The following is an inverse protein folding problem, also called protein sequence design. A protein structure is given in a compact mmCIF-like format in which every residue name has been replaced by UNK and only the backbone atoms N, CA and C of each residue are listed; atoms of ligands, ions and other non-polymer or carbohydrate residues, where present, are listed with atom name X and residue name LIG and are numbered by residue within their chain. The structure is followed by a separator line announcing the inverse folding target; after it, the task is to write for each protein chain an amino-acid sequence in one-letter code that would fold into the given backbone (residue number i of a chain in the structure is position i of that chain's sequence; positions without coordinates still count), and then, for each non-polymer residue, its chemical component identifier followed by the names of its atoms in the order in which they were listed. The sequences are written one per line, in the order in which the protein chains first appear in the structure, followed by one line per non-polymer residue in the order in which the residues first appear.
data_IF_168096484653
#
_entry.id   IF_168096484653
#
_cell.length_a   1.000
_cell.length_b   1.000
_cell.length_c   1.000
_cell.angle_alpha   90.00
_cell.angle_beta   90.00
_cell.angle_gamma   90.00
#
_symmetry.space_group_name_H-M   'P 1'
#
loop_
_entity.id
_entity.type
_entity.pdbx_description
1 polymer ?
#
# COMPACT_ATOMS: atom_id res chain seq x y z
N UNK A 1 -5.66 8.40 -3.28
CA UNK A 1 -6.35 7.12 -4.05
C UNK A 1 -7.03 7.00 -5.09
N UNK A 2 -7.25 5.94 -5.63
CA UNK A 2 -8.09 5.70 -6.56
C UNK A 2 -8.88 4.71 -6.78
N UNK A 3 -10.10 4.61 -6.80
CA UNK A 3 -11.03 3.78 -6.75
C UNK A 3 -12.23 3.87 -8.08
N UNK A 4 -13.61 2.80 -8.02
CA UNK A 4 -14.60 3.12 -9.24
C UNK A 4 -15.49 4.27 -8.19
N UNK A 5 -15.16 4.39 -7.03
CA UNK A 5 -16.44 5.55 -6.70
C UNK A 5 -15.59 6.90 -5.67
N UNK A 6 -15.99 8.01 -5.45
CA UNK A 6 -16.20 8.69 -4.08
C UNK A 6 -15.87 8.03 -2.91
N UNK A 7 -14.84 8.24 -2.54
CA UNK A 7 -14.98 8.20 -0.95
C UNK A 7 -14.43 9.43 0.10
N UNK A 8 -15.41 9.76 0.83
CA UNK A 8 -15.13 10.81 1.79
C UNK A 8 -14.97 10.12 3.09
N UNK A 9 -15.43 9.19 3.66
CA UNK A 9 -15.27 8.53 5.25
C UNK A 9 -14.35 7.28 4.84
N UNK A 10 -13.06 6.76 4.30
CA UNK A 10 -12.58 5.55 4.49
C UNK A 10 -12.70 4.86 5.56
N UNK A 11 -12.69 3.70 5.16
CA UNK A 11 -12.68 2.48 6.61
C UNK A 11 -12.11 1.43 6.04
N UNK A 12 -12.22 0.41 6.88
CA UNK A 12 -11.40 -0.62 6.86
C UNK A 12 -12.53 -1.88 6.46
N UNK A 13 -13.70 -1.92 6.24
CA UNK A 13 -14.29 -3.09 6.62
C UNK A 13 -14.41 -3.42 4.86
N UNK A 14 -14.11 -2.64 4.04
CA UNK A 14 -13.97 -2.70 2.89
C UNK A 14 -12.74 -2.66 2.00
N UNK A 15 -11.99 -3.40 2.61
CA UNK A 15 -10.34 -3.24 2.51
C UNK A 15 -9.76 -4.94 2.20
N UNK A 16 -8.98 -5.33 1.71
CA UNK A 16 -8.74 -6.56 1.43
C UNK A 16 -7.64 -7.38 2.37
N UNK A 17 -7.61 -7.93 2.99
CA UNK A 17 -6.28 -8.76 4.24
C UNK A 17 -5.39 -8.71 3.50
N UNK A 18 -5.34 -9.44 2.26
CA UNK A 18 -3.96 -10.31 1.56
C UNK A 18 -3.19 -9.62 0.76
N UNK A 19 -3.02 -8.30 1.46
CA UNK A 19 -2.10 -6.62 0.59
C UNK A 19 -0.30 -6.65 1.23
N UNK A 20 0.20 -5.77 0.43
CA UNK A 20 1.88 -6.00 1.14
C UNK A 20 1.71 -5.60 2.52
N UNK A 21 1.21 -4.56 2.79
CA UNK A 21 1.17 -4.19 4.35
C UNK A 21 -0.31 -4.64 5.05
N UNK A 22 -0.93 -5.70 4.34
CA UNK A 22 -2.24 -6.63 5.07
C UNK A 22 -3.25 -5.41 4.91
N UNK A 23 -4.62 -5.65 6.11
CA UNK A 23 -5.93 -5.14 5.90
C UNK A 23 -5.27 -3.56 6.51
N UNK A 24 -5.96 -2.45 5.40
CA UNK A 24 -5.76 -1.08 5.41
C UNK A 24 -6.30 -0.16 4.95
N UNK A 25 -6.33 1.29 4.13
CA UNK A 25 -6.40 1.60 3.31
C UNK A 25 -5.39 2.65 2.74
N UNK A 26 -5.26 2.41 1.91
CA UNK A 26 -3.77 2.26 0.65
C UNK A 26 -3.70 3.89 0.05
N UNK A 27 -2.71 4.41 0.12
CA UNK A 27 -2.94 6.02 -0.14
C UNK A 27 -0.84 6.13 -0.72
N UNK A 28 -1.26 7.09 -1.54
CA UNK A 28 -0.35 7.46 -2.32
C UNK A 28 0.24 8.98 -2.41
N UNK A 29 1.72 9.58 -2.24
CA UNK A 29 1.68 10.94 -2.32
C UNK A 29 2.05 11.46 -3.52
N UNK A 30 2.04 10.44 -4.24
CA UNK A 30 2.54 10.64 -6.16
C UNK A 30 1.49 10.30 -6.34
N UNK A 31 1.09 11.38 -6.86
CA UNK A 31 -0.68 11.44 -8.02
C UNK A 31 0.15 11.01 -9.32
N UNK A 32 0.76 11.12 -10.20
CA UNK A 32 1.18 10.20 -11.38
C UNK A 32 0.89 8.47 -10.54
N UNK A 33 1.31 7.72 -9.92
CA UNK A 33 1.32 6.60 -9.41
C UNK A 33 -0.03 6.14 -9.19
N UNK A 34 -1.20 7.07 -8.44
CA UNK A 34 -2.80 7.38 -7.93
C UNK A 34 -3.29 6.85 -9.51
N UNK A 35 -2.73 7.95 -10.22
CA UNK A 35 -3.95 8.07 -11.64
C UNK A 35 -3.40 6.89 -12.77
N UNK A 36 -2.14 6.07 -12.53
CA UNK A 36 -2.03 5.35 -13.11
C UNK A 36 -2.54 3.99 -12.50
N UNK A 37 -2.77 3.71 -11.36
CA UNK A 37 -3.72 3.24 -10.40
C UNK A 37 -4.80 2.90 -11.47
N UNK A 38 -5.62 3.86 -11.73
CA UNK A 38 -6.93 4.81 -12.33
C UNK A 38 -7.01 3.75 -13.31
N UNK A 39 -6.02 3.64 -14.81
CA UNK A 39 -6.24 3.07 -15.67
C UNK A 39 -6.64 1.40 -15.48
N UNK A 40 -6.68 0.72 -14.47
CA UNK A 40 -6.54 -0.36 -14.16
C UNK A 40 -8.42 -0.87 -14.17
N UNK A 41 -9.26 0.33 -14.09
CA UNK A 41 -10.49 1.08 -14.06
C UNK A 41 -11.06 1.09 -15.48
N UNK A 42 -10.31 1.80 -15.88
CA UNK A 42 -10.44 2.59 -17.54
C UNK A 42 -10.57 1.52 -18.33
N UNK A 43 -9.03 0.29 -18.02
CA UNK A 43 -9.61 -0.73 -19.33
C UNK A 43 -10.38 -1.69 -19.01
N UNK A 44 -11.41 -1.76 -17.85
CA UNK A 44 -12.52 -2.45 -17.61
C UNK A 44 -13.34 -1.85 -17.88
N UNK A 45 -13.90 -1.10 -18.74
CA UNK A 45 -15.03 -0.06 -18.88
C UNK A 45 -15.48 0.83 -17.43
N UNK A 46 -14.85 0.59 -16.08
CA UNK A 46 -14.88 1.21 -14.73
C UNK A 46 -14.82 2.36 -14.63
N UNK A 47 -15.84 3.37 -14.41
CA UNK A 47 -15.23 4.64 -13.66
C UNK A 47 -14.08 5.13 -12.82
N UNK A 48 -12.88 5.93 -12.92
CA UNK A 48 -11.98 5.65 -11.82
C UNK A 48 -12.38 7.54 -11.62
N UNK A 49 -12.06 7.59 -9.95
CA UNK A 49 -12.01 8.60 -9.09
C UNK A 49 -10.77 8.60 -8.55
N UNK A 50 -9.94 9.59 -8.59
CA UNK A 50 -9.16 9.82 -7.53
C UNK A 50 -9.54 10.77 -6.53
N UNK A 51 -9.40 10.39 -5.00
CA UNK A 51 -9.78 10.89 -3.98
C UNK A 51 -8.64 11.40 -3.57
N UNK A 52 -8.83 12.72 -3.25
CA UNK A 52 -7.66 13.36 -2.66
C UNK A 52 -7.75 13.55 -1.35
N UNK A 53 -6.47 13.19 0.04
CA UNK A 53 -6.96 13.20 1.20
C UNK A 53 -5.64 14.25 1.56
N UNK A 54 -6.18 14.53 2.74
CA UNK A 54 -4.49 15.37 4.01
C UNK A 54 -4.48 14.40 4.82
N UNK A 55 -3.35 14.01 5.35
CA UNK A 55 -3.01 13.65 6.31
C UNK A 55 -2.31 14.56 7.37
N UNK A 56 -2.49 14.53 8.59
CA UNK A 56 -1.71 15.45 9.29
C UNK A 56 -0.30 14.72 9.78
N UNK A 57 0.53 15.85 9.70
CA UNK A 57 1.80 15.58 10.14
C UNK A 57 2.00 15.41 11.53
N UNK A 58 1.44 15.79 12.27
CA UNK A 58 1.87 15.47 14.52
C UNK A 58 0.32 14.63 14.39
N UNK A 59 1.11 13.38 14.46
CA UNK A 59 -0.26 11.82 15.16
C UNK A 59 -0.24 11.52 16.79
N UNK A 60 -0.72 11.74 17.95
CA UNK A 60 -0.42 11.37 18.63
C UNK A 60 -0.81 9.60 18.98
N UNK A 61 -0.49 9.16 19.55
CA UNK A 61 -0.75 7.66 20.14
C UNK A 61 -0.64 6.77 18.91
N UNK A 62 0.07 7.27 18.30
CA UNK A 62 -0.10 6.30 16.89
C UNK A 62 1.09 5.22 16.54
N UNK A 63 1.49 4.06 15.89
CA UNK A 63 2.43 3.43 15.86
C UNK A 63 2.86 3.37 14.64
N UNK A 64 4.60 3.95 14.03
CA UNK A 64 4.73 4.23 12.61
C UNK A 64 5.63 3.47 12.10
N UNK A 65 5.58 2.64 10.77
CA UNK A 65 6.73 1.56 10.40
C UNK A 65 6.95 2.55 9.09
N UNK A 66 8.11 2.39 8.32
CA UNK A 66 8.62 3.04 7.64
C UNK A 66 9.93 2.14 6.54
N UNK A 67 9.49 1.40 5.57
CA UNK A 67 10.37 0.83 4.54
C UNK A 67 10.99 1.64 3.71
N UNK A 68 12.08 2.09 3.79
CA UNK A 68 13.23 2.80 3.25
C UNK A 68 13.47 2.28 1.83
N UNK A 69 13.62 0.75 1.58
CA UNK A 69 14.08 -0.19 0.77
C UNK A 69 13.38 -1.35 0.81
N UNK A 70 13.51 -2.01 -0.53
CA UNK A 70 12.86 -3.07 -0.68
C UNK A 70 14.14 -4.24 -0.21
N UNK A 71 14.47 -4.58 1.06
CA UNK A 71 15.34 -5.26 1.98
C UNK A 71 14.84 -6.31 2.29
N UNK A 72 15.11 -7.24 3.06
CA UNK A 72 15.09 -8.36 4.15
C UNK A 72 13.77 -7.82 4.92
N UNK A 73 14.00 -6.93 5.41
CA UNK A 73 12.70 -6.54 6.45
C UNK A 73 11.54 -6.56 5.66
N UNK A 74 11.70 -5.69 4.51
CA UNK A 74 10.38 -5.15 4.37
C UNK A 74 9.97 -6.65 3.27
N UNK A 75 10.68 -7.04 2.83
CA UNK A 75 10.63 -8.63 2.16
C UNK A 75 9.88 -9.45 3.14
N UNK A 76 10.25 -9.84 3.83
CA UNK A 76 9.39 -10.71 5.37
C UNK A 76 8.66 -10.16 5.84
N UNK A 77 8.11 -8.96 6.08
CA UNK A 77 6.82 -8.29 6.35
C UNK A 77 5.68 -8.64 5.45
N UNK A 78 6.22 -8.17 4.08
CA UNK A 78 4.97 -8.51 3.13
C UNK A 78 4.88 -9.93 2.60
N UNK A 79 5.61 -10.69 3.11
CA UNK A 79 5.40 -12.12 3.00
C UNK A 79 4.18 -12.40 4.37
N UNK A 80 4.72 -12.21 5.13
CA UNK A 80 3.89 -12.07 6.36
C UNK A 80 2.47 -11.82 6.28
N UNK A 81 2.21 -10.91 6.07
CA UNK A 81 1.14 -10.00 6.08
C UNK A 81 0.19 -10.78 4.10
N UNK A 82 1.10 -11.13 3.16
CA UNK A 82 0.01 -11.66 2.24
C UNK A 82 -0.38 -13.22 2.39
N UNK A 83 0.45 -13.89 3.15
CA UNK A 83 0.23 -15.01 3.64
C UNK A 83 -0.77 -14.98 5.27
N UNK A 84 -0.60 -14.13 5.64
CA UNK A 84 -1.48 -13.63 7.09
C UNK A 84 -0.85 -14.48 7.85
N UNK A 85 0.08 -14.35 7.70
CA UNK A 85 1.05 -14.86 8.86
C UNK A 85 1.07 -14.20 10.31
N UNK A 86 1.03 -14.06 11.40
CA UNK A 86 1.54 -13.41 12.29
C UNK A 86 2.49 -12.28 12.18
N UNK A 87 2.47 -11.54 12.49
CA UNK A 87 3.44 -10.06 12.52
C UNK A 87 3.12 -8.82 13.13
N UNK A 88 4.37 -7.96 13.85
CA UNK A 88 3.73 -6.52 14.23
C UNK A 88 3.02 -6.05 13.50
N UNK A 89 2.15 -5.87 14.39
CA UNK A 89 1.04 -4.21 13.27
C UNK A 89 1.28 -3.02 13.65
N UNK A 90 1.48 -1.82 13.00
CA UNK A 90 1.52 -0.25 13.03
C UNK A 90 0.17 0.18 12.61
N UNK A 91 -0.39 1.63 13.16
CA UNK A 91 -1.39 2.31 13.04
C UNK A 91 -1.04 2.79 11.29
N UNK A 92 0.05 3.16 10.99
CA UNK A 92 0.21 3.29 9.60
C UNK A 92 2.00 3.13 8.91
N UNK A 93 2.19 2.48 8.01
CA UNK A 93 2.49 1.57 7.05
C UNK A 93 3.49 2.66 6.45
N UNK A 94 4.54 2.78 5.67
CA UNK A 94 5.00 3.42 4.75
C UNK A 94 5.99 2.55 3.98
N UNK A 95 5.96 2.76 2.79
CA UNK A 95 7.23 1.85 1.88
C UNK A 95 6.71 1.74 0.48
N UNK A 96 7.39 0.97 -0.36
CA UNK A 96 7.36 0.28 -1.74
C UNK A 96 6.39 -0.22 -1.64
N UNK A 97 5.65 -0.01 -3.31
CA UNK A 97 4.62 -1.19 -3.34
C UNK A 97 5.37 -2.37 -4.54
N UNK A 98 4.41 -3.35 -4.56
CA UNK A 98 5.02 -4.41 -5.56
C UNK A 98 4.43 -4.25 -6.45
N UNK A 99 4.67 -3.27 -7.53
CA UNK A 99 4.96 -3.21 -9.11
C UNK A 99 5.01 -4.35 -9.39
N UNK A 100 4.52 -4.46 -10.85
CA UNK A 100 4.69 -5.58 -11.90
C UNK A 100 5.98 -6.34 -11.54
N UNK A 101 7.64 -6.00 -11.37
CA UNK A 101 8.55 -6.45 -11.26
C UNK A 101 8.79 -7.12 -9.94
N UNK A 102 9.14 -6.32 -9.21
CA UNK A 102 8.49 -6.36 -7.60
C UNK A 102 7.71 -7.89 -7.08
N UNK A 103 6.60 -7.74 -7.83
CA UNK A 103 5.27 -8.69 -7.74
C UNK A 103 6.01 -10.05 -7.79
N UNK A 104 6.81 -10.13 -9.36
CA UNK A 104 7.02 -11.53 -9.82
C UNK A 104 8.32 -12.23 -8.93
N UNK A 105 8.95 -11.33 -8.37
CA UNK A 105 10.63 -11.81 -7.72
C UNK A 105 9.73 -12.23 -6.27
N UNK A 106 8.86 -11.58 -5.59
CA UNK A 106 7.90 -11.64 -4.42
C UNK A 106 7.02 -12.94 -4.55
N UNK A 107 6.28 -12.99 -5.64
CA UNK A 107 5.85 -14.64 -5.99
C UNK A 107 6.94 -15.36 -6.29
N UNK A 108 7.85 -15.92 -6.67
CA UNK A 108 8.95 -16.29 -7.09
C UNK A 108 9.38 -16.59 -5.52
N UNK A 109 9.60 -15.62 -4.60
CA UNK A 109 10.22 -16.17 -3.61
C UNK A 109 9.17 -16.82 -2.68
N UNK A 110 7.76 -16.28 -2.65
CA UNK A 110 6.69 -16.96 -1.85
C UNK A 110 6.45 -18.44 -1.94
N UNK A 111 6.61 -18.89 -3.53
CA UNK A 111 6.66 -20.35 -4.29
C UNK A 111 7.33 -21.08 -3.84
N UNK A 112 8.86 -20.41 -3.05
CA UNK A 112 9.75 -21.26 -3.21
C UNK A 112 10.75 -21.45 -4.61
N UNK A 113 10.90 -20.69 -5.37
CA UNK A 113 11.52 -20.61 -6.33
C UNK A 113 12.56 -19.98 -6.29
N UNK A 114 12.31 -19.20 -5.74
CA UNK A 114 13.36 -18.08 -5.54
C UNK A 114 14.38 -18.73 -4.23
N UNK A 115 15.33 -18.40 -3.80
CA UNK A 115 15.65 -17.97 -2.40
C UNK A 115 15.50 -16.84 -2.03
N UNK A 116 16.05 -16.12 -0.17
CA UNK A 116 15.95 -15.22 -0.08
C UNK A 116 16.56 -14.31 -0.52
N UNK A 117 17.88 -15.03 -0.44
CA UNK A 117 19.04 -13.95 -0.86
C UNK A 117 18.98 -13.87 -2.60
N UNK A 118 18.40 -14.46 -3.60
CA UNK A 118 17.89 -14.88 -5.00
C UNK A 118 17.02 -13.06 -5.43
N UNK A 119 15.93 -13.37 -4.13
CA UNK A 119 14.66 -12.47 -4.51
C UNK A 119 15.89 -10.76 -3.76
N UNK A 120 16.36 -10.76 -3.26
CA UNK A 120 16.96 -9.71 -2.26
C UNK A 120 17.73 -9.01 -3.62
N UNK A 121 18.66 -9.96 -4.36
CA UNK A 121 19.37 -9.41 -5.19
C UNK A 121 18.63 -8.79 -6.53
N UNK A 122 17.84 -8.88 -6.98
CA UNK A 122 16.83 -9.08 -7.68
C UNK A 122 16.02 -7.49 -7.61
N UNK A 123 15.98 -7.33 -6.06
CA UNK A 123 15.20 -5.76 -5.29
C UNK A 123 16.02 -4.75 -5.37
N UNK A 124 17.07 -5.42 -5.27
CA UNK A 124 18.62 -4.16 -4.73
C UNK A 124 18.16 -3.09 -5.48
N UNK A 125 18.40 -3.18 -7.03
CA UNK A 125 18.40 -2.25 -8.08
C UNK A 125 17.43 -1.32 -8.01
N UNK A 126 16.01 -2.52 -7.41
CA UNK A 126 14.31 -1.37 -8.05
C UNK A 126 14.76 -0.30 -6.92
N UNK A 127 14.11 1.04 -7.61
CA UNK A 127 13.78 1.94 -6.95
C UNK A 127 12.27 1.91 -6.00
N UNK A 128 12.11 1.56 -4.84
CA UNK A 128 10.64 1.94 -4.20
C UNK A 128 9.55 2.89 -4.94
N UNK A 129 8.62 2.94 -4.91
CA UNK A 129 7.36 3.60 -4.80
C UNK A 129 7.16 3.83 -3.62
N UNK A 130 6.01 4.57 -3.43
CA UNK A 130 5.79 4.95 -2.42
C UNK A 130 4.40 4.91 -2.08
N UNK A 131 3.85 3.84 -1.08
CA UNK A 131 2.31 3.99 -0.57
C UNK A 131 2.35 4.46 1.44
N UNK A 132 1.36 4.63 1.08
CA UNK A 132 1.15 4.20 2.85
C UNK A 132 -0.18 3.54 2.68
N UNK A 133 0.18 2.82 3.84
CA UNK A 133 -1.39 2.01 4.51
C UNK A 133 -1.66 2.14 5.76
N UNK A 134 -2.69 2.95 5.98
CA UNK A 134 -3.33 3.11 7.46
C UNK A 134 -3.98 2.50 7.68
N UNK A 135 -3.81 1.45 8.86
CA UNK A 135 -4.32 0.06 9.36
C UNK A 135 -4.95 0.24 10.61
N UNK A 136 -5.14 1.81 11.57
CA UNK A 136 -6.01 2.08 12.49
C UNK A 136 -7.40 3.08 12.24
N UNK A 137 -8.82 2.20 12.03
CA UNK A 137 -10.00 3.22 11.81
C UNK A 137 -9.71 4.54 12.89
N UNK A 138 -9.11 4.80 13.88
CA UNK A 138 -8.75 5.60 14.91
C UNK A 138 -7.62 6.51 14.04
N UNK A 139 -6.74 6.57 13.35
CA UNK A 139 -6.17 7.26 12.39
C UNK A 139 -7.17 7.66 11.43
N UNK A 140 -7.59 7.08 10.63
CA UNK A 140 -8.57 7.21 9.34
C UNK A 140 -9.62 8.44 10.32
N UNK A 141 -10.31 8.46 11.06
CA UNK A 141 -10.95 9.04 11.08
C UNK A 141 -10.32 10.71 12.00
N UNK A 142 -9.39 10.45 12.73
CA UNK A 142 -8.96 11.71 13.12
C UNK A 142 -7.89 12.37 12.63
N UNK A 143 -7.28 11.47 11.28
CA UNK A 143 -6.08 12.46 11.00
C UNK A 143 -5.97 12.43 9.79
N UNK A 144 -6.86 11.43 8.60
CA UNK A 144 -7.18 11.81 7.08
C UNK A 144 -8.32 12.17 6.75
N UNK A 145 -8.04 13.78 6.54
CA UNK A 145 -9.14 14.95 5.87
C UNK A 145 -9.41 14.64 4.43
N UNK A 146 -10.43 14.13 3.56
CA UNK A 146 -11.17 14.09 2.61
C UNK A 146 -11.62 15.52 2.16
N UNK A 147 -10.23 15.80 0.96
CA UNK A 147 -9.97 17.33 0.36
C UNK A 147 -10.77 17.31 -1.16
N UNK A 148 -11.15 16.69 -1.71
CA UNK A 148 -11.99 16.78 -3.27
C UNK A 148 -11.57 14.79 -3.89
N UNK A 149 -12.46 15.06 -5.08
CA UNK A 149 -12.52 13.67 -5.61
C UNK A 149 -12.60 14.11 -7.18
N UNK A 150 -12.07 13.69 -7.99
CA UNK A 150 -11.72 14.48 -9.77
C UNK A 150 -12.02 12.16 -10.35
N UNK A 151 -12.91 12.31 -11.39
CA UNK A 151 -12.89 11.37 -11.94
C UNK A 151 -11.59 11.58 -13.23
N UNK A 152 -10.71 10.39 -13.22
CA UNK A 152 -9.79 10.28 -14.17
C UNK A 152 -10.14 9.75 -16.10
#
# INVERSE_FOLDING_TARGET
HTSNIEIQNPDLLHSRSKLDFGKGFYLTPLRIQAEKYGERFLRRGIKAMLNIFSLDDERENCTYKVFNSYDGEWLDFVMACRKGLPHVTFDIIEGGIADDQVFNTVDLYFSGIYTREQALNQLQYTKPNRQICITSQYVLDKYLHFQSSKQL
#
